data_IF_239709747640
#
_entry.id   IF_239709747640
#
_cell.length_a   1.000
_cell.length_b   1.000
_cell.length_c   1.000
_cell.angle_alpha   90.00
_cell.angle_beta   90.00
_cell.angle_gamma   90.00
#
_symmetry.space_group_name_H-M   'P 1'
#
loop_
_entity.id
_entity.type
_entity.pdbx_description
1 polymer ?
#
# COMPACT_ATOMS: atom_id res chain seq x y z
N UNK A 1 34.05 -23.61 51.07
CA UNK A 1 33.56 -22.44 49.94
C UNK A 1 32.50 -22.72 48.82
N UNK A 2 31.39 -22.31 48.63
CA UNK A 2 30.21 -22.90 48.19
C UNK A 2 30.39 -21.86 47.01
N UNK A 3 30.60 -22.07 45.42
CA UNK A 3 30.66 -21.41 44.34
C UNK A 3 29.30 -21.32 44.44
N UNK A 4 28.34 -20.70 43.80
CA UNK A 4 27.00 -19.98 43.46
C UNK A 4 27.13 -19.80 41.95
N UNK A 5 27.07 -20.78 41.44
CA UNK A 5 26.70 -20.51 39.89
C UNK A 5 24.98 -20.08 39.68
N UNK A 6 25.26 -18.78 39.56
CA UNK A 6 23.64 -18.42 38.92
C UNK A 6 23.58 -18.21 37.57
N UNK A 7 22.99 -19.07 37.59
CA UNK A 7 21.84 -19.37 35.94
C UNK A 7 21.01 -18.51 35.69
N UNK A 8 21.87 -17.57 34.56
CA UNK A 8 21.26 -16.29 34.08
C UNK A 8 20.19 -17.03 33.15
N UNK A 9 18.81 -17.00 33.11
CA UNK A 9 17.65 -17.69 32.42
C UNK A 9 17.88 -16.62 31.55
N UNK A 10 18.02 -16.39 30.24
CA UNK A 10 17.68 -15.59 29.55
C UNK A 10 16.97 -15.68 28.40
N UNK A 11 15.20 -15.25 29.37
CA UNK A 11 14.29 -15.51 28.30
C UNK A 11 14.19 -15.14 26.84
N UNK A 12 14.47 -15.23 25.66
CA UNK A 12 14.21 -14.77 24.46
C UNK A 12 12.30 -14.58 24.10
N UNK A 13 12.04 -13.56 24.75
CA UNK A 13 10.79 -12.95 24.06
C UNK A 13 10.78 -12.75 22.72
N UNK A 14 10.88 -13.67 22.26
CA UNK A 14 10.33 -13.62 20.62
C UNK A 14 9.16 -12.99 20.24
N UNK A 15 9.05 -11.54 20.31
CA UNK A 15 7.56 -11.38 19.92
C UNK A 15 7.18 -11.25 18.84
N UNK A 16 5.88 -11.98 18.72
CA UNK A 16 5.04 -12.01 17.55
C UNK A 16 4.74 -10.69 17.33
N UNK A 17 5.21 -10.28 16.03
CA UNK A 17 4.66 -8.69 15.36
C UNK A 17 2.79 -8.93 15.14
N UNK A 18 2.09 -8.51 15.33
CA UNK A 18 0.68 -8.74 14.96
C UNK A 18 0.40 -7.82 13.58
N UNK A 19 -0.11 -8.49 12.83
CA UNK A 19 -0.51 -8.11 11.75
C UNK A 19 -1.18 -6.05 11.64
N UNK A 20 -1.59 -5.90 12.70
CA UNK A 20 -1.86 -4.48 13.18
C UNK A 20 -0.42 -3.62 13.27
N UNK A 21 0.33 -4.53 13.68
CA UNK A 21 1.59 -3.33 14.05
C UNK A 21 2.65 -3.71 12.66
N UNK A 22 2.43 -4.62 11.77
CA UNK A 22 3.15 -4.38 10.66
C UNK A 22 2.57 -3.41 9.77
N UNK A 23 1.29 -3.06 9.66
CA UNK A 23 0.48 -2.27 9.15
C UNK A 23 0.74 -0.30 9.44
N UNK A 24 1.12 -0.60 10.80
CA UNK A 24 1.68 0.85 11.38
C UNK A 24 3.11 1.13 10.80
N UNK A 25 3.67 -0.40 10.72
CA UNK A 25 5.23 0.00 10.73
C UNK A 25 5.98 -0.39 9.35
N UNK A 26 5.05 -0.11 8.35
CA UNK A 26 5.69 -0.07 7.15
C UNK A 26 6.84 0.38 6.59
N UNK A 27 7.29 1.42 7.77
CA UNK A 27 8.11 2.79 7.52
C UNK A 27 8.17 2.99 6.23
N UNK A 28 7.22 3.40 5.74
CA UNK A 28 6.81 4.35 4.63
C UNK A 28 7.96 5.40 4.22
N UNK A 29 8.44 6.46 4.99
CA UNK A 29 9.17 7.40 5.34
C UNK A 29 10.38 7.20 5.05
N UNK A 30 10.85 5.64 5.39
CA UNK A 30 12.28 5.48 5.32
C UNK A 30 12.71 4.94 3.81
N UNK A 31 11.62 4.45 3.09
CA UNK A 31 11.60 4.04 1.96
C UNK A 31 11.85 4.13 0.77
N UNK A 32 12.72 3.98 -0.09
CA UNK A 32 13.30 4.01 -0.84
C UNK A 32 12.31 3.73 -1.98
N UNK A 33 11.47 3.69 -3.21
CA UNK A 33 10.74 3.82 -4.07
C UNK A 33 11.70 2.83 -5.14
N UNK A 34 10.94 2.05 -6.07
CA UNK A 34 11.54 1.03 -6.79
C UNK A 34 10.98 1.62 -8.29
N UNK A 35 12.18 1.49 -8.99
CA UNK A 35 11.46 2.22 -11.22
C UNK A 35 10.18 1.07 -11.39
N UNK A 36 9.08 1.57 -11.93
CA UNK A 36 7.85 0.85 -11.55
C UNK A 36 8.00 0.54 -13.42
N UNK A 37 8.12 -1.12 -13.88
CA UNK A 37 7.96 -1.12 -15.38
C UNK A 37 6.77 -0.18 -15.69
N UNK A 38 6.11 0.48 -15.79
CA UNK A 38 4.96 1.49 -15.85
C UNK A 38 4.68 2.53 -15.24
N UNK A 39 4.29 3.80 -15.48
CA UNK A 39 3.96 4.71 -15.09
C UNK A 39 2.39 5.61 -15.65
N UNK A 40 1.79 6.04 -14.97
CA UNK A 40 0.15 5.95 -15.14
C UNK A 40 -0.91 6.56 -14.29
N UNK A 41 -2.01 6.44 -14.45
CA UNK A 41 -2.92 6.54 -13.26
C UNK A 41 -4.14 5.42 -13.68
N UNK A 42 -4.51 4.70 -12.73
CA UNK A 42 -5.45 3.52 -12.81
C UNK A 42 -6.15 4.24 -11.69
N UNK A 43 -8.19 3.59 -12.05
CA UNK A 43 -8.97 3.84 -11.31
C UNK A 43 -9.96 2.52 -11.16
N UNK A 44 -10.32 2.33 -9.78
CA UNK A 44 -11.39 1.77 -9.85
C UNK A 44 -12.76 1.90 -8.79
N UNK A 45 -13.85 1.19 -9.48
CA UNK A 45 -15.14 1.90 -8.23
C UNK A 45 -15.42 0.01 -8.12
N UNK A 46 -15.60 0.58 -6.07
CA UNK A 46 -16.37 -0.66 -5.74
C UNK A 46 -17.25 0.19 -4.86
N UNK A 47 -18.19 -0.55 -4.82
CA UNK A 47 -19.49 -0.09 -4.01
C UNK A 47 -19.51 1.57 -4.89
N UNK A 48 -19.70 2.05 -2.83
CA UNK A 48 -19.80 3.48 -2.93
C UNK A 48 -18.38 4.37 -2.72
N UNK A 49 -17.37 3.45 -3.14
CA UNK A 49 -15.87 4.20 -3.42
C UNK A 49 -15.01 4.23 -4.63
N UNK A 50 -14.70 5.11 -4.98
CA UNK A 50 -13.89 5.13 -5.99
C UNK A 50 -12.60 5.51 -5.66
N UNK A 51 -11.69 4.51 -6.09
CA UNK A 51 -9.88 4.58 -5.94
C UNK A 51 -9.14 5.04 -6.72
N UNK A 52 -8.05 5.65 -7.10
CA UNK A 52 -7.28 6.07 -8.26
C UNK A 52 -6.14 6.24 -7.72
N UNK A 53 -5.45 5.22 -8.63
CA UNK A 53 -3.71 5.57 -8.30
C UNK A 53 -2.96 6.04 -9.12
N UNK A 54 -1.86 7.40 -9.11
CA UNK A 54 -1.34 7.54 -9.57
C UNK A 54 0.49 7.05 -9.27
N UNK A 55 1.16 6.69 -10.72
CA UNK A 55 2.64 6.36 -10.37
C UNK A 55 3.41 6.82 -10.72
N UNK A 56 4.30 7.57 -10.34
CA UNK A 56 5.40 8.06 -11.39
C UNK A 56 6.33 7.59 -11.80
N UNK A 57 7.21 8.06 -12.58
CA UNK A 57 8.42 7.14 -13.15
C UNK A 57 9.45 6.50 -12.13
N UNK A 58 9.47 7.45 -11.52
CA UNK A 58 10.55 6.96 -9.90
C UNK A 58 9.92 6.08 -9.01
N UNK A 59 8.89 5.99 -9.09
CA UNK A 59 8.01 4.79 -8.42
C UNK A 59 6.95 5.57 -6.84
N UNK A 60 7.54 7.01 -6.90
CA UNK A 60 6.58 7.71 -6.02
C UNK A 60 5.06 7.93 -6.61
N UNK A 61 4.08 8.26 -6.02
CA UNK A 61 2.76 7.97 -6.47
C UNK A 61 1.53 8.89 -5.10
N UNK A 62 0.55 8.63 -5.99
CA UNK A 62 -0.45 9.34 -5.01
C UNK A 62 -1.94 8.30 -5.14
N UNK A 63 -2.25 8.29 -4.05
CA UNK A 63 -3.80 7.28 -3.51
C UNK A 63 -4.93 8.30 -3.74
N UNK A 64 -6.19 8.11 -4.18
CA UNK A 64 -6.89 9.24 -3.71
C UNK A 64 -8.78 8.27 -4.01
N UNK A 65 -8.83 7.75 -2.49
CA UNK A 65 -9.96 7.52 -2.31
C UNK A 65 -11.42 8.20 -2.04
N UNK A 66 -12.13 8.34 -2.64
CA UNK A 66 -13.78 8.71 -2.45
C UNK A 66 -14.61 7.68 -1.88
N UNK A 67 -15.00 8.15 -1.15
CA UNK A 67 -16.15 7.05 -0.35
C UNK A 67 -17.34 8.36 -0.03
N UNK A 68 -18.75 7.81 -0.93
CA UNK A 68 -19.91 8.82 -0.69
C UNK A 68 -19.16 10.05 -0.22
N UNK A 69 -18.18 10.81 -1.19
CA UNK A 69 -18.07 11.96 -1.53
C UNK A 69 -17.05 12.63 -0.45
N UNK A 70 -16.34 11.55 0.46
CA UNK A 70 -15.15 11.83 1.51
C UNK A 70 -14.09 11.47 1.13
N UNK A 71 -13.17 12.32 0.95
CA UNK A 71 -12.23 12.27 -0.20
C UNK A 71 -10.58 12.18 1.02
N UNK A 72 -10.11 10.89 0.26
CA UNK A 72 -8.99 10.78 1.55
C UNK A 72 -7.55 10.68 0.37
N UNK A 73 -6.28 11.59 0.86
CA UNK A 73 -5.41 12.02 -0.18
C UNK A 73 -4.33 10.82 0.45
N UNK A 74 -3.53 9.85 -0.12
CA UNK A 74 -2.54 8.83 0.54
C UNK A 74 -1.33 9.02 -0.41
N UNK A 75 -0.09 9.42 0.09
CA UNK A 75 1.75 9.09 -0.60
C UNK A 75 1.74 7.79 -0.69
N UNK A 76 2.01 7.34 -2.20
CA UNK A 76 2.07 6.10 -1.94
C UNK A 76 3.75 5.53 -2.27
N UNK A 77 4.35 4.60 -2.44
CA UNK A 77 5.76 4.29 -3.07
C UNK A 77 5.32 2.87 -3.59
N UNK A 78 6.32 2.46 -4.48
CA UNK A 78 6.13 1.31 -5.31
C UNK A 78 7.57 0.36 -4.83
N UNK A 79 7.66 -0.46 -4.90
CA UNK A 79 8.81 -1.24 -4.51
C UNK A 79 8.32 -2.80 -3.82
N UNK A 80 9.46 -3.23 -5.30
CA UNK A 80 9.14 -5.23 -4.96
C UNK A 80 7.77 -5.63 -5.30
N UNK A 81 7.35 -5.25 -6.35
CA UNK A 81 5.79 -5.62 -6.45
C UNK A 81 4.41 -5.38 -5.70
N UNK A 82 5.35 -4.34 -4.98
CA UNK A 82 4.10 -3.70 -3.92
C UNK A 82 3.81 -2.21 -3.91
N UNK A 83 2.92 -1.49 -3.68
CA UNK A 83 2.27 -0.67 -3.31
C UNK A 83 2.02 -0.11 -1.73
N UNK A 84 3.66 0.10 -1.41
CA UNK A 84 3.46 0.77 0.07
C UNK A 84 2.14 2.25 -0.03
N UNK A 85 1.76 2.20 1.39
CA UNK A 85 0.44 3.04 1.14
C UNK A 85 0.72 4.13 3.01
N UNK A 86 0.94 5.26 3.29
CA UNK A 86 1.64 6.01 3.83
C UNK A 86 0.78 5.96 5.08
N UNK A 87 -0.66 5.45 5.10
CA UNK A 87 -1.30 5.07 6.33
C UNK A 87 -1.13 4.29 6.73
N UNK A 88 0.04 3.15 6.66
CA UNK A 88 0.34 1.96 6.81
C UNK A 88 -0.32 0.71 5.93
N UNK A 89 -1.41 1.30 4.63
CA UNK A 89 -1.83 -0.31 4.22
C UNK A 89 -0.93 -0.65 3.45
N UNK A 90 -0.47 -2.05 2.89
CA UNK A 90 0.06 -2.63 1.54
C UNK A 90 -0.51 -3.18 1.02
N UNK A 91 -0.06 -2.85 -0.46
CA UNK A 91 -1.18 -3.92 -1.73
C UNK A 91 0.35 -4.55 -2.48
N UNK A 92 -0.09 -5.78 -2.12
CA UNK A 92 0.51 -7.15 -2.96
C UNK A 92 0.52 -6.86 -4.47
N UNK A 93 1.33 -6.21 -5.59
CA UNK A 93 0.55 -6.53 -7.17
C UNK A 93 1.02 -7.75 -7.70
N UNK A 94 -0.37 -7.98 -8.46
CA UNK A 94 0.30 -9.69 -9.16
C UNK A 94 0.27 -8.61 -10.60
N UNK A 95 -0.50 -8.02 -11.32
CA UNK A 95 -0.11 -7.35 -12.17
C UNK A 95 0.12 -5.91 -12.43
N UNK A 96 0.75 -5.35 -13.15
CA UNK A 96 1.48 -3.81 -13.19
C UNK A 96 1.59 -4.00 -15.15
N UNK A 97 0.95 -3.16 -15.64
CA UNK A 97 1.03 -2.75 -17.26
C UNK A 97 0.09 -1.58 -17.74
N UNK A 98 0.52 -1.19 -18.48
CA UNK A 98 -0.51 0.02 -19.13
C UNK A 98 -1.87 -0.04 -19.23
N UNK A 99 -2.50 -1.14 -18.98
CA UNK A 99 -3.78 -1.15 -18.96
C UNK A 99 -4.54 -1.82 -17.55
N UNK A 100 -3.86 -1.83 -16.51
CA UNK A 100 -4.50 -2.64 -15.43
C UNK A 100 -3.32 -2.50 -14.52
N UNK A 101 -3.78 -2.79 -13.09
CA UNK A 101 -3.18 -2.72 -12.11
C UNK A 101 -4.36 -3.75 -11.12
N UNK A 102 -3.57 -4.93 -11.17
CA UNK A 102 -4.29 -5.74 -10.13
C UNK A 102 -3.55 -6.17 -8.69
N UNK A 103 -4.34 -5.99 -8.12
CA UNK A 103 -3.58 -5.70 -6.53
C UNK A 103 -4.43 -6.55 -5.39
N UNK A 104 -3.78 -6.88 -3.99
CA UNK A 104 -4.63 -7.19 -3.20
C UNK A 104 -4.46 -6.78 -2.08
N UNK A 105 -4.76 -6.26 -0.83
CA UNK A 105 -4.49 -5.98 0.68
C UNK A 105 -3.79 -7.42 1.18
N UNK A 106 -2.47 -6.98 1.44
CA UNK A 106 -2.08 -8.19 2.11
C UNK A 106 -2.58 -8.77 3.78
N UNK A 107 -3.37 -7.46 4.19
CA UNK A 107 -3.82 -8.36 5.79
C UNK A 107 -5.40 -8.70 5.41
N UNK A 108 -5.46 -8.99 4.40
CA UNK A 108 -7.36 -9.62 4.52
C UNK A 108 -7.05 -11.23 3.89
N UNK A 109 -7.56 -12.07 4.56
CA UNK A 109 -7.55 -13.15 4.10
C UNK A 109 -8.62 -13.57 3.06
N UNK A 110 -9.78 -13.30 2.95
CA UNK A 110 -10.90 -12.89 2.46
C UNK A 110 -10.91 -12.10 1.11
N UNK A 111 -9.72 -11.24 0.95
CA UNK A 111 -9.50 -10.23 -0.04
C UNK A 111 -9.64 -10.76 -1.48
N UNK A 112 -10.66 -10.26 -2.26
CA UNK A 112 -10.62 -10.61 -3.74
C UNK A 112 -9.20 -9.77 -4.36
N UNK A 113 -8.99 -10.04 -5.56
CA UNK A 113 -8.26 -8.96 -6.40
C UNK A 113 -8.45 -8.03 -7.18
N UNK A 114 -8.24 -6.66 -6.53
CA UNK A 114 -9.10 -5.47 -7.00
C UNK A 114 -8.33 -5.09 -8.37
N UNK A 115 -8.75 -4.71 -9.32
CA UNK A 115 -8.66 -4.50 -11.20
C UNK A 115 -8.65 -3.13 -11.26
N UNK A 116 -7.72 -2.41 -10.85
CA UNK A 116 -7.49 -0.83 -11.44
C UNK A 116 -7.27 -1.04 -12.99
N UNK A 117 -8.23 -0.08 -13.62
CA UNK A 117 -8.11 0.09 -15.26
C UNK A 117 -7.30 1.17 -15.67
N UNK A 118 -6.68 1.59 -16.43
CA UNK A 118 -5.94 2.32 -17.12
C UNK A 118 -7.02 3.42 -17.21
N UNK A 119 -6.53 5.02 -16.56
CA UNK A 119 -7.60 6.54 -16.63
C UNK A 119 -6.41 7.25 -16.31
N UNK A 120 -5.87 7.60 -17.57
CA UNK A 120 -4.91 8.76 -18.09
C UNK A 120 -5.56 10.07 -17.61
N UNK A 121 -6.68 10.06 -18.26
CA UNK A 121 -7.44 11.36 -18.82
C UNK A 121 -8.76 11.70 -17.28
N UNK A 122 -8.41 10.68 -16.18
CA UNK A 122 -9.12 10.53 -15.22
C UNK A 122 -10.63 10.90 -15.61
N UNK A 123 -11.07 10.27 -16.42
CA UNK A 123 -12.91 10.22 -16.61
C UNK A 123 -13.69 9.24 -15.61
N UNK A 124 -12.63 8.21 -15.04
CA UNK A 124 -13.34 7.27 -14.06
C UNK A 124 -13.12 7.78 -12.32
N UNK A 125 -12.16 8.58 -11.96
CA UNK A 125 -11.69 8.73 -11.21
C UNK A 125 -12.86 9.49 -10.71
N UNK A 126 -13.21 10.09 -9.57
CA UNK A 126 -13.65 11.13 -8.36
C UNK A 126 -13.06 12.41 -9.12
N UNK A 127 -14.20 13.34 -9.30
CA UNK A 127 -14.01 14.90 -9.82
C UNK A 127 -13.36 15.48 -8.88
N UNK A 128 -13.37 15.04 -7.35
CA UNK A 128 -12.53 15.74 -6.40
C UNK A 128 -10.87 15.28 -6.36
N UNK A 129 -10.65 13.87 -7.24
CA UNK A 129 -9.19 13.53 -7.27
C UNK A 129 -8.24 14.65 -7.95
N UNK A 130 -8.71 15.12 -8.96
CA UNK A 130 -7.97 15.90 -10.29
C UNK A 130 -7.00 17.31 -9.60
N UNK A 131 -7.65 17.49 -8.49
CA UNK A 131 -6.36 18.72 -8.18
C UNK A 131 -5.29 18.27 -7.04
N UNK A 132 -5.15 16.99 -6.68
CA UNK A 132 -4.09 16.76 -5.71
C UNK A 132 -3.45 15.51 -7.04
N UNK A 133 -3.64 15.05 -7.91
CA UNK A 133 -3.09 13.63 -8.88
C UNK A 133 -2.30 14.95 -10.10
#
# INVERSE_FOLDING_TARGET
MQKIIALSLVFLLSGCKSSTTQMVNNKFSQMQPSIPSVSGIWTISIGPSISTIKLEADGNGILCDDTNGHVVFNKVKYANNMIYIENGMILDVKTLNKDIIEARTILSASSSNMIYKADNDLKAASLKCPKEI
#
